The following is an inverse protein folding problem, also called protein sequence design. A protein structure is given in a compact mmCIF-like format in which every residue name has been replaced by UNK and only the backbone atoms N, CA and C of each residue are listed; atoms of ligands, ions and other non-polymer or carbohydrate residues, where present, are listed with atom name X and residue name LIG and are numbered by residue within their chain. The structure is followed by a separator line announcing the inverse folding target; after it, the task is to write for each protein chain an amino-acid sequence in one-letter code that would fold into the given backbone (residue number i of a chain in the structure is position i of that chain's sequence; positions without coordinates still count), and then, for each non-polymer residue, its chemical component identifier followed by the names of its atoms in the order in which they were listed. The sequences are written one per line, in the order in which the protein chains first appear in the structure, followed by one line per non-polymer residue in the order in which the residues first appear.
data_IF_172661419250
#
_entry.id   IF_172661419250
#
_cell.length_a   1.000
_cell.length_b   1.000
_cell.length_c   1.000
_cell.angle_alpha   90.00
_cell.angle_beta   90.00
_cell.angle_gamma   90.00
#
_symmetry.space_group_name_H-M   'P 1'
#
loop_
_entity.id
_entity.type
_entity.pdbx_description
1 polymer ?
#
# COMPACT_ATOMS: atom_id res chain seq x y z
N UNK A 1 20.87 5.91 -2.33
CA UNK A 1 19.49 6.58 -2.64
C UNK A 1 19.79 8.59 -2.83
N UNK A 2 20.56 9.26 -2.12
CA UNK A 2 21.22 10.30 -2.17
C UNK A 2 22.02 10.70 -3.74
N UNK A 3 22.88 9.70 -3.65
CA UNK A 3 23.79 9.52 -5.08
C UNK A 3 22.98 9.67 -5.83
N UNK A 4 22.15 8.47 -6.05
CA UNK A 4 21.53 8.01 -7.42
C UNK A 4 20.47 9.79 -7.69
N UNK A 5 19.96 9.92 -6.94
CA UNK A 5 18.86 11.68 -6.84
C UNK A 5 19.89 12.45 -7.64
N UNK A 6 21.20 12.66 -6.41
CA UNK A 6 21.69 14.24 -6.48
C UNK A 6 22.99 14.14 -7.94
N UNK A 7 23.59 13.24 -7.67
CA UNK A 7 24.21 13.09 -9.03
C UNK A 7 24.07 11.83 -10.39
N UNK A 8 23.60 11.49 -10.13
CA UNK A 8 23.06 10.83 -11.70
C UNK A 8 21.44 11.31 -12.19
N UNK A 9 20.74 12.15 -11.27
CA UNK A 9 19.38 12.28 -11.70
C UNK A 9 18.55 11.45 -12.01
N UNK A 10 18.55 10.12 -11.07
CA UNK A 10 17.64 8.99 -11.02
C UNK A 10 16.84 8.84 -10.63
N UNK A 11 15.45 8.57 -10.79
CA UNK A 11 14.18 8.44 -10.08
C UNK A 11 14.25 6.71 -9.54
N UNK A 12 14.18 6.86 -7.96
CA UNK A 12 14.03 6.03 -7.56
C UNK A 12 12.44 5.47 -6.93
N UNK A 13 12.23 3.94 -6.91
CA UNK A 13 10.77 3.96 -6.13
C UNK A 13 11.24 2.99 -5.13
N UNK A 14 10.80 3.20 -4.27
CA UNK A 14 10.96 2.37 -2.58
C UNK A 14 9.68 1.62 -2.47
N UNK A 15 9.44 0.13 -2.38
CA UNK A 15 8.31 -0.50 -1.67
C UNK A 15 8.48 -0.27 -0.21
N UNK A 16 7.47 0.35 0.64
CA UNK A 16 7.90 0.92 1.97
C UNK A 16 7.01 -0.40 2.96
N UNK A 17 6.37 -0.84 2.80
CA UNK A 17 5.59 -1.70 3.08
C UNK A 17 6.55 -3.36 3.89
N UNK A 18 6.33 -3.62 4.82
CA UNK A 18 6.81 -5.05 5.31
C UNK A 18 6.17 -6.31 4.67
N UNK A 19 7.33 -6.70 3.95
CA UNK A 19 6.13 -8.02 3.13
C UNK A 19 5.11 -7.31 1.64
N UNK A 20 4.31 -8.47 1.08
CA UNK A 20 3.61 -8.35 0.45
C UNK A 20 2.19 -7.73 0.51
N UNK A 21 1.65 -7.07 -0.05
CA UNK A 21 0.55 -6.49 0.42
C UNK A 21 -0.74 -7.87 0.92
N UNK A 22 -1.43 -7.92 1.94
CA UNK A 22 -2.71 -8.61 2.34
C UNK A 22 -3.93 -8.52 2.39
N UNK A 23 -3.68 -7.06 2.92
CA UNK A 23 -4.98 -6.72 3.84
C UNK A 23 -5.33 -5.12 3.14
N UNK A 24 -4.59 -4.53 2.21
CA UNK A 24 -4.63 -3.12 1.65
C UNK A 24 -4.54 -2.13 2.55
N UNK A 25 -3.92 -2.20 4.23
CA UNK A 25 -4.03 -1.68 5.06
C UNK A 25 -2.03 -1.42 5.50
N UNK A 26 -1.75 -0.71 4.25
CA UNK A 26 0.08 -0.16 3.86
C UNK A 26 0.28 1.07 4.65
N UNK A 27 0.74 0.28 5.25
CA UNK A 27 1.84 1.30 6.71
C UNK A 27 3.69 1.44 6.80
N UNK A 28 3.30 2.74 6.35
CA UNK A 28 4.60 3.59 6.33
C UNK A 28 5.53 2.40 7.82
N UNK A 29 6.74 2.30 7.10
CA UNK A 29 8.13 1.62 7.84
C UNK A 29 8.61 2.57 8.13
N UNK A 30 9.10 3.03 10.02
CA UNK A 30 9.59 4.01 10.08
C UNK A 30 11.49 4.01 10.04
N UNK A 31 11.58 2.04 10.16
CA UNK A 31 13.08 2.06 9.55
C UNK A 31 13.25 2.48 8.36
N UNK A 32 12.22 2.40 7.51
CA UNK A 32 12.57 2.48 5.62
C UNK A 32 12.54 3.80 6.04
N UNK A 33 12.05 5.17 6.40
CA UNK A 33 12.74 6.69 6.60
C UNK A 33 13.65 6.73 7.32
N UNK A 34 14.19 6.19 8.52
CA UNK A 34 15.21 6.19 8.78
C UNK A 34 16.69 5.88 8.16
N UNK A 35 16.43 4.89 6.96
CA UNK A 35 17.43 4.71 6.51
C UNK A 35 17.76 5.40 5.13
N UNK A 36 16.54 5.97 4.55
CA UNK A 36 16.60 7.13 3.91
C UNK A 36 17.44 8.66 4.38
N UNK A 37 16.73 8.41 5.58
CA UNK A 37 17.83 9.91 6.20
C UNK A 37 19.00 9.76 6.72
N UNK A 38 19.89 8.44 6.27
CA UNK A 38 21.45 8.13 7.11
C UNK A 38 22.06 9.21 6.27
N UNK A 39 21.94 9.63 4.98
CA UNK A 39 22.59 10.19 4.17
C UNK A 39 22.28 11.64 4.09
N UNK A 40 22.98 12.46 3.21
CA UNK A 40 22.30 13.88 3.04
C UNK A 40 22.97 15.15 4.44
N UNK A 41 22.56 15.94 3.83
CA UNK A 41 23.38 17.37 5.17
C UNK A 41 21.91 17.45 5.60
N UNK A 42 22.33 18.63 7.04
CA UNK A 42 21.48 19.04 7.74
C UNK A 42 20.73 18.06 8.51
N UNK A 43 19.60 18.55 9.06
CA UNK A 43 18.81 17.91 10.00
C UNK A 43 18.14 16.57 9.35
N UNK A 44 16.71 15.86 9.99
CA UNK A 44 16.24 14.41 9.54
C UNK A 44 15.26 15.21 8.42
N UNK A 45 14.79 15.87 8.60
CA UNK A 45 13.84 16.41 7.87
C UNK A 45 14.56 17.15 6.43
N UNK A 46 15.35 18.46 6.15
CA UNK A 46 16.53 18.48 5.49
C UNK A 46 16.70 17.21 4.66
N UNK A 47 17.46 16.55 5.40
CA UNK A 47 18.03 15.07 4.20
C UNK A 47 16.50 14.43 3.76
N UNK A 48 15.22 14.37 4.34
CA UNK A 48 14.29 13.68 3.78
C UNK A 48 14.13 14.53 2.64
N UNK A 49 13.98 15.73 2.80
CA UNK A 49 13.51 17.16 1.45
C UNK A 49 14.56 16.51 0.24
N UNK A 50 15.81 16.48 0.53
CA UNK A 50 16.51 16.04 -0.26
C UNK A 50 16.28 15.09 -1.65
N UNK A 51 16.03 14.23 -0.96
CA UNK A 51 14.98 12.79 -1.70
C UNK A 51 13.52 13.28 -2.47
N UNK A 52 13.04 14.34 -2.06
CA UNK A 52 12.01 14.64 -2.88
C UNK A 52 10.73 13.66 -3.20
N UNK A 53 10.58 13.17 -2.01
CA UNK A 53 9.49 12.37 -1.39
C UNK A 53 8.24 12.26 -1.77
N UNK A 54 8.01 11.29 -2.86
CA UNK A 54 6.10 11.39 -3.49
C UNK A 54 5.66 10.14 -3.45
N UNK A 55 4.44 9.91 -2.01
CA UNK A 55 3.80 9.29 -2.02
C UNK A 55 2.99 8.57 -2.94
N UNK A 56 3.12 7.28 -3.54
CA UNK A 56 1.86 6.59 -4.82
C UNK A 56 1.03 5.48 -4.09
N UNK A 57 -0.17 5.53 -4.37
CA UNK A 57 -0.69 4.49 -4.05
C UNK A 57 -1.66 3.86 -5.58
N UNK A 58 -1.63 2.59 -5.33
CA UNK A 58 -1.64 1.57 -6.49
C UNK A 58 -3.03 0.93 -5.94
N UNK A 59 -4.31 0.85 -6.35
CA UNK A 59 -5.25 0.54 -6.41
C UNK A 59 -5.59 -0.33 -7.57
N UNK A 60 -6.05 -1.93 -7.31
CA UNK A 60 -6.40 -2.81 -8.38
C UNK A 60 -8.10 -3.10 -8.22
N UNK A 61 -8.63 -2.96 -9.02
CA UNK A 61 -10.33 -3.33 -9.41
C UNK A 61 -10.25 -5.16 -8.61
N UNK A 62 -9.79 -6.05 -9.22
CA UNK A 62 -8.72 -7.39 -8.53
C UNK A 62 -7.49 -7.72 -8.27
N UNK A 63 -7.46 -8.43 -7.07
CA UNK A 63 -6.03 -9.15 -6.82
C UNK A 63 -6.05 -10.01 -7.36
N UNK A 64 -5.39 -10.91 -8.40
CA UNK A 64 -5.11 -12.18 -8.71
C UNK A 64 -4.54 -13.12 -7.75
N UNK A 65 -3.84 -12.73 -6.47
CA UNK A 65 -3.83 -13.17 -5.46
C UNK A 65 -4.78 -13.38 -4.14
N UNK A 66 -6.15 -13.00 -4.27
CA UNK A 66 -6.83 -12.78 -3.33
C UNK A 66 -7.33 -14.24 -2.62
N UNK A 67 -7.53 -15.03 -3.37
CA UNK A 67 -7.95 -16.87 -3.31
C UNK A 67 -6.49 -17.72 -2.12
N UNK A 68 -5.19 -16.96 -2.59
CA UNK A 68 -4.26 -17.64 -2.43
C UNK A 68 -4.10 -16.72 -0.97
N UNK A 69 -4.51 -15.69 -0.89
CA UNK A 69 -4.20 -14.80 0.29
C UNK A 69 -4.91 -14.99 1.42
N UNK A 70 -6.19 -15.60 0.88
CA UNK A 70 -7.71 -16.02 1.59
C UNK A 70 -7.12 -17.04 2.51
N UNK A 71 -6.38 -18.35 1.24
CA UNK A 71 -5.98 -19.29 1.66
C UNK A 71 -5.18 -19.33 3.32
N UNK A 72 -3.86 -18.48 2.63
CA UNK A 72 -2.79 -18.52 3.48
C UNK A 72 -3.77 -17.95 4.67
N UNK A 73 -4.39 -16.97 5.24
CA UNK A 73 -4.82 -16.33 6.26
C UNK A 73 -5.23 -17.54 6.97
N UNK A 74 -6.04 -18.42 6.34
CA UNK A 74 -6.82 -19.78 7.03
C UNK A 74 -5.96 -20.59 7.65
N UNK A 75 -4.98 -21.08 6.91
CA UNK A 75 -4.00 -22.03 7.03
C UNK A 75 -3.14 -21.53 8.82
N UNK A 76 -3.05 -20.54 8.52
CA UNK A 76 -2.42 -19.72 9.82
C UNK A 76 -3.09 -19.73 10.26
N UNK A 77 -4.90 -19.19 10.78
CA UNK A 77 -6.31 -19.39 11.66
C UNK A 77 -5.72 -20.87 12.15
N UNK A 78 -5.61 -21.66 11.32
CA UNK A 78 -6.39 -23.03 11.91
C UNK A 78 -4.85 -23.80 12.17
N UNK A 79 -4.10 -23.38 11.77
CA UNK A 79 -2.62 -24.10 12.37
C UNK A 79 -1.39 -23.23 12.71
N UNK A 80 -1.13 -22.90 13.92
CA UNK A 80 -0.10 -22.24 14.56
C UNK A 80 1.24 -21.90 14.17
N UNK A 81 1.46 -23.65 13.83
CA UNK A 81 2.98 -24.21 13.47
C UNK A 81 2.98 -24.27 11.85
N UNK A 82 1.67 -23.19 11.23
CA UNK A 82 2.12 -23.50 9.66
C UNK A 82 2.71 -22.47 9.15
N UNK A 83 3.92 -23.09 7.66
CA UNK A 83 4.88 -21.82 7.57
C UNK A 83 4.60 -22.31 5.88
N UNK A 84 4.54 -21.01 5.07
CA UNK A 84 5.14 -21.18 3.65
C UNK A 84 5.90 -21.74 3.27
N UNK A 85 5.71 -22.10 1.96
CA UNK A 85 6.95 -23.20 1.40
C UNK A 85 7.51 -21.72 0.59
N UNK A 86 8.77 -22.11 -0.29
CA UNK A 86 9.20 -21.19 -1.48
C UNK A 86 8.58 -21.52 -2.72
N UNK A 87 7.47 -22.45 -2.78
CA UNK A 87 7.15 -22.93 -3.97
C UNK A 87 5.57 -22.06 -3.64
N UNK A 88 4.46 -21.91 -2.90
CA UNK A 88 3.80 -21.19 -2.46
C UNK A 88 4.28 -19.62 -3.12
N UNK A 89 5.69 -19.18 -2.54
CA UNK A 89 5.88 -17.82 -2.57
C UNK A 89 6.52 -17.65 -4.39
N UNK A 90 7.06 -18.84 -5.09
CA UNK A 90 6.47 -18.54 -6.58
C UNK A 90 5.41 -18.59 -7.18
N UNK A 91 4.09 -19.37 -6.74
CA UNK A 91 2.69 -19.34 -7.30
C UNK A 91 2.46 -18.13 -7.13
N UNK A 92 2.36 -16.95 -5.74
CA UNK A 92 1.78 -16.18 -5.93
C UNK A 92 2.78 -15.20 -6.78
N UNK A 93 3.96 -14.98 -6.87
CA UNK A 93 4.61 -14.16 -8.05
C UNK A 93 4.17 -14.32 -9.59
N UNK A 94 4.16 -15.81 -9.72
CA UNK A 94 3.64 -15.64 -10.61
C UNK A 94 1.62 -15.68 -10.91
N UNK A 95 1.25 -15.80 -9.97
CA UNK A 95 -0.47 -15.32 -10.27
C UNK A 95 -0.86 -13.86 -10.39
N UNK A 96 0.48 -13.54 -9.62
CA UNK A 96 0.55 -11.64 -9.04
C UNK A 96 0.83 -11.35 -10.84
N UNK A 97 1.77 -11.75 -11.11
CA UNK A 97 2.27 -11.25 -12.98
C UNK A 97 1.22 -11.46 -13.79
N UNK A 98 0.72 -12.35 -14.04
CA UNK A 98 0.15 -12.53 -15.18
C UNK A 98 -1.67 -12.86 -14.93
N UNK A 99 -1.87 -12.82 -13.54
CA UNK A 99 -3.67 -12.84 -13.35
C UNK A 99 -4.32 -12.12 -13.43
N UNK A 100 -5.37 -11.53 -13.98
CA UNK A 100 -6.33 -10.47 -14.48
C UNK A 100 -5.96 -9.76 -13.12
N UNK A 101 -6.46 -8.39 -13.32
CA UNK A 101 -6.33 -7.56 -11.97
C UNK A 101 -7.31 -6.46 -12.59
N UNK A 102 -8.23 -6.31 -13.59
CA UNK A 102 -9.53 -5.45 -14.45
C UNK A 102 -8.36 -3.81 -14.21
N UNK A 103 -9.25 -2.94 -13.66
CA UNK A 103 -9.23 -2.19 -14.08
C UNK A 103 -7.18 -1.60 -12.37
N UNK A 104 -6.15 -0.38 -13.41
CA UNK A 104 -5.70 -0.58 -12.68
C UNK A 104 -5.61 1.72 -11.83
N UNK A 105 -5.25 1.77 -10.99
CA UNK A 105 -5.49 3.03 -10.37
C UNK A 105 -4.12 3.31 -10.10
N UNK A 106 -3.40 3.94 -10.28
CA UNK A 106 -2.14 4.80 -10.18
C UNK A 106 -2.58 6.23 -9.13
N UNK A 107 -2.13 6.44 -8.24
CA UNK A 107 -2.66 7.84 -7.70
C UNK A 107 -1.45 8.91 -6.62
N UNK A 108 -0.71 9.63 -7.57
CA UNK A 108 0.69 10.53 -6.55
C UNK A 108 -0.03 11.16 -5.56
N UNK A 109 0.20 11.51 -4.55
CA UNK A 109 0.46 12.88 -3.93
C UNK A 109 1.17 14.22 -4.18
N UNK A 110 1.04 15.34 -3.73
CA UNK A 110 1.96 16.39 -4.00
C UNK A 110 3.41 15.57 -3.12
N UNK A 111 4.34 16.38 -3.17
CA UNK A 111 5.65 16.02 -2.77
C UNK A 111 5.54 16.28 -1.45
N UNK A 112 6.21 15.78 -0.80
CA UNK A 112 6.02 16.11 0.76
C UNK A 112 6.82 16.90 1.64
N UNK A 113 8.16 17.90 0.70
CA UNK A 113 8.79 19.17 1.39
C UNK A 113 8.23 20.17 2.15
N UNK A 114 7.03 20.38 2.00
CA UNK A 114 6.01 21.43 2.45
C UNK A 114 5.83 20.88 4.03
N UNK A 115 4.98 19.58 4.15
CA UNK A 115 4.72 18.57 5.37
C UNK A 115 5.83 18.43 6.22
N UNK A 116 7.04 18.31 5.44
CA UNK A 116 8.19 18.59 6.23
C UNK A 116 8.80 19.41 7.06
N UNK A 117 8.32 20.66 6.08
CA UNK A 117 8.94 21.81 6.78
C UNK A 117 8.24 21.93 8.32
N UNK A 118 6.79 21.90 7.81
CA UNK A 118 5.54 21.82 9.18
C UNK A 118 6.10 21.28 10.02
N UNK A 119 6.72 19.88 9.86
CA UNK A 119 6.94 18.91 10.98
C UNK A 119 7.91 19.11 11.69
N UNK A 120 9.14 20.23 10.82
CA UNK A 120 10.07 20.59 11.59
C UNK A 120 10.15 21.62 12.51
N UNK A 121 8.83 22.60 12.38
CA UNK A 121 8.58 24.08 13.33
C UNK A 121 8.09 22.96 14.91
N UNK A 122 7.58 21.74 14.70
CA UNK A 122 6.89 21.19 15.82
C UNK A 122 8.15 20.56 16.83
N UNK A 123 9.15 20.90 16.60
CA UNK A 123 10.18 20.75 17.27
C UNK A 123 10.07 19.43 18.28
N UNK A 124 9.38 18.04 17.34
CA UNK A 124 9.75 16.97 17.79
C UNK A 124 10.75 15.91 18.12
N UNK A 125 10.57 15.21 19.12
CA UNK A 125 11.79 13.96 19.84
C UNK A 125 11.75 13.44 17.93
N UNK A 126 13.18 12.84 17.98
CA UNK A 126 13.38 12.31 16.94
C UNK A 126 12.64 11.05 16.39
N UNK A 127 12.54 10.21 17.55
CA UNK A 127 11.22 8.89 17.39
C UNK A 127 9.88 9.62 16.95
N UNK A 128 9.10 10.69 17.37
CA UNK A 128 8.49 11.03 17.00
C UNK A 128 7.73 11.68 15.62
N UNK A 129 9.19 12.36 15.33
CA UNK A 129 9.37 12.70 13.88
C UNK A 129 8.82 11.47 12.99
N UNK A 130 9.77 10.84 13.24
CA UNK A 130 9.73 9.57 12.61
C UNK A 130 8.57 9.33 12.04
N UNK A 131 7.41 8.61 13.42
CA UNK A 131 6.16 8.33 13.32
C UNK A 131 5.29 9.22 12.58
N UNK A 132 5.37 10.81 13.18
CA UNK A 132 4.37 11.64 12.25
C UNK A 132 4.84 11.55 10.83
N UNK A 133 5.90 11.60 10.22
CA UNK A 133 6.54 11.22 8.88
C UNK A 133 6.11 10.40 7.88
N UNK A 134 6.17 9.17 9.44
CA UNK A 134 5.36 8.13 8.66
C UNK A 134 3.76 8.25 8.49
N UNK A 135 2.64 9.20 9.64
CA UNK A 135 1.44 8.72 9.53
C UNK A 135 1.30 9.69 8.33
N UNK A 136 2.06 10.65 7.86
CA UNK A 136 1.62 11.95 7.02
C UNK A 136 1.68 10.99 5.68
N UNK A 137 2.42 10.12 5.62
CA UNK A 137 2.76 9.41 4.32
C UNK A 137 1.58 8.15 3.99
N UNK A 138 1.23 7.84 5.17
CA UNK A 138 0.49 7.12 4.88
C UNK A 138 -0.92 7.70 4.79
N UNK A 139 -1.43 8.89 5.60
CA UNK A 139 -2.41 9.69 5.56
C UNK A 139 -2.62 9.63 3.60
N UNK A 140 -1.79 10.15 3.21
CA UNK A 140 -1.91 10.31 1.41
C UNK A 140 -1.85 9.61 0.39
N UNK A 141 -1.09 8.36 1.04
CA UNK A 141 -1.53 6.90 0.29
C UNK A 141 -2.69 6.33 0.57
N UNK A 142 -3.59 6.65 1.96
CA UNK A 142 -4.99 5.85 2.23
C UNK A 142 -5.97 6.99 1.62
N UNK A 143 -5.52 8.39 1.24
CA UNK A 143 -7.11 9.00 0.77
C UNK A 143 -6.87 9.22 -0.66
N UNK A 144 -5.47 8.44 -1.31
CA UNK A 144 -5.44 8.59 -2.66
C UNK A 144 -5.86 7.35 -2.92
N UNK A 145 -5.95 5.83 -2.20
CA UNK A 145 -6.71 5.15 -2.94
C UNK A 145 -8.35 5.16 -3.49
N UNK A 146 -8.29 4.35 -4.72
CA UNK A 146 -9.90 4.14 -5.44
C UNK A 146 -10.53 2.90 -5.03
N UNK A 147 -11.07 3.04 -4.65
CA UNK A 147 -12.34 1.81 -4.45
C UNK A 147 -13.07 1.48 -5.90
N UNK A 148 -13.04 0.31 -6.25
CA UNK A 148 -14.09 -0.03 -7.16
C UNK A 148 -15.48 -0.77 -6.69
N UNK A 149 -16.71 -1.20 -7.77
CA UNK A 149 -17.42 -1.53 -7.44
C UNK A 149 -17.35 -2.80 -6.73
N UNK A 150 -16.48 -3.52 -6.94
CA UNK A 150 -16.23 -4.92 -5.80
C UNK A 150 -16.30 -4.78 -4.80
N UNK A 151 -15.13 -3.40 -4.29
CA UNK A 151 -15.15 -3.62 -2.67
C UNK A 151 -16.15 -3.15 -2.42
N UNK A 152 -17.36 -2.13 -2.73
CA UNK A 152 -18.21 -1.99 -1.66
C UNK A 152 -19.25 -3.16 -1.97
N UNK A 153 -19.78 -4.08 -3.14
CA UNK A 153 -20.27 -5.34 -3.11
C UNK A 153 -20.15 -5.85 -1.93
N UNK A 154 -18.59 -6.53 -2.14
CA UNK A 154 -18.08 -7.35 -1.26
C UNK A 154 -17.94 -7.14 0.47
N UNK A 155 -18.02 -5.59 0.75
CA UNK A 155 -18.64 -5.13 1.73
C UNK A 155 -20.40 -5.59 2.52
N UNK A 156 -21.35 -4.86 1.42
CA UNK A 156 -22.49 -5.40 1.89
C UNK A 156 -22.82 -6.70 1.86
N UNK A 157 -22.33 -7.69 0.84
CA UNK A 157 -22.43 -9.06 1.38
C UNK A 157 -21.96 -9.45 2.57
N UNK A 158 -20.75 -9.10 2.90
CA UNK A 158 -19.79 -9.43 4.41
C UNK A 158 -20.97 -8.68 5.98
N UNK A 159 -21.08 -7.75 5.57
CA UNK A 159 -22.63 -7.49 6.28
C UNK A 159 -23.57 -7.45 6.46
N UNK A 160 -23.85 -8.22 5.51
CA UNK A 160 -25.39 -8.30 5.57
C UNK A 160 -26.39 -7.24 4.96
N UNK A 161 -25.83 -5.94 4.82
CA UNK A 161 -26.47 -5.09 4.71
C UNK A 161 -26.26 -4.49 2.93
N UNK A 162 -27.25 -3.12 2.83
CA UNK A 162 -27.21 -2.45 1.49
C UNK A 162 -26.95 -1.55 1.47
N UNK A 163 -25.79 -0.85 2.53
CA UNK A 163 -25.40 0.27 2.09
C UNK A 163 -24.58 0.99 1.41
N UNK A 164 -24.05 0.71 0.78
CA UNK A 164 -23.75 1.01 -0.47
C UNK A 164 -23.99 0.59 -2.03
N UNK A 165 -25.30 0.01 -2.19
CA UNK A 165 -26.11 -0.13 -3.29
C UNK A 165 -25.89 1.17 -4.46
N UNK A 166 -25.97 2.47 -3.55
CA UNK A 166 -25.24 3.58 -4.67
C UNK A 166 -24.24 3.77 -5.56
N UNK A 167 -23.14 2.76 -4.71
CA UNK A 167 -21.52 2.95 -5.57
C UNK A 167 -21.31 1.85 -6.62
N UNK A 168 -22.61 0.92 -6.55
CA UNK A 168 -22.24 -0.16 -8.12
C UNK A 168 -24.03 -0.37 -8.74
N UNK A 169 -23.78 -0.86 -9.49
CA UNK A 169 -25.04 -1.29 -10.44
C UNK A 169 -24.89 -3.13 -10.20
N UNK A 170 -26.28 -3.28 -10.29
CA UNK A 170 -26.63 -4.41 -10.49
C UNK A 170 -26.09 -5.50 -11.10
N UNK A 171 -25.79 -5.10 -12.60
CA UNK A 171 -24.59 -5.83 -13.35
C UNK A 171 -23.16 -6.38 -12.75
N UNK A 172 -22.25 -4.58 -11.72
CA UNK A 172 -20.92 -5.53 -11.60
C UNK A 172 -21.36 -5.98 -10.04
N UNK A 173 -22.70 -6.03 -9.42
CA UNK A 173 -22.90 -6.76 -8.17
C UNK A 173 -22.81 -8.17 -8.83
N UNK A 174 -23.56 -8.53 -9.93
CA UNK A 174 -23.47 -9.99 -10.58
C UNK A 174 -22.15 -10.52 -11.02
N UNK A 175 -21.39 -9.66 -11.59
CA UNK A 175 -20.16 -9.95 -11.97
C UNK A 175 -19.36 -10.47 -11.25
N UNK A 176 -19.54 -9.80 -10.07
CA UNK A 176 -18.87 -9.53 -8.48
C UNK A 176 -18.87 -10.85 -8.17
N UNK A 177 -20.10 -11.37 -7.73
CA UNK A 177 -20.42 -12.92 -7.40
C UNK A 177 -20.02 -13.92 -8.60
N UNK A 178 -20.18 -13.72 -9.53
CA UNK A 178 -19.59 -15.17 -10.96
C UNK A 178 -18.16 -14.62 -10.32
N UNK A 179 -17.58 -13.79 -10.43
CA UNK A 179 -15.88 -13.74 -9.91
C UNK A 179 -15.41 -15.14 -8.50
N UNK A 180 -16.86 -14.09 -7.31
CA UNK A 180 -16.35 -15.28 -6.32
C UNK A 180 -16.54 -17.44 -6.46
N UNK A 181 -17.46 -17.30 -7.44
CA UNK A 181 -17.90 -18.46 -7.57
C UNK A 181 -16.63 -19.17 -8.65
N UNK A 182 -15.39 -18.87 -8.90
CA UNK A 182 -14.81 -19.05 -10.09
C UNK A 182 -13.22 -19.00 -9.00
N UNK A 183 -13.21 -18.66 -7.94
CA UNK A 183 -12.17 -19.19 -7.08
C UNK A 183 -12.18 -20.35 -6.17
#
# INVERSE_FOLDING_TARGET
MHFAMKEKHENLWIAQRQGRAKDSNDRTQDSVLKMMAMAGEGDVTERLKELNIVPLAISYEYDPCDFLKAKELQQKRDDEHFQKSPEDDLINMQTGLYGYKGRIHFQTSACLNHELDELKELNLPKCDLFTAISETIDRHIHSSYRLFAGNYVACDLLMGDNRFTAEYTEEEKEHFEKYLEQQ
#
